data_IF_647653305009
#
_entry.id   IF_647653305009
#
_cell.length_a   1.000
_cell.length_b   1.000
_cell.length_c   1.000
_cell.angle_alpha   90.00
_cell.angle_beta   90.00
_cell.angle_gamma   90.00
#
_symmetry.space_group_name_H-M   'P 1'
#
loop_
_entity.id
_entity.type
_entity.pdbx_description
1 polymer ?
#
# COMPACT_ATOMS: atom_id res chain seq x y z
N UNK A 1 -9.42 12.44 15.09
CA UNK A 1 -9.03 12.56 13.94
C UNK A 1 -9.72 12.11 12.57
N UNK A 2 -9.82 12.98 12.16
CA UNK A 2 -10.27 12.67 10.82
C UNK A 2 -9.34 12.11 10.23
N UNK A 3 -9.09 11.29 9.16
CA UNK A 3 -7.82 11.19 8.29
C UNK A 3 -8.17 10.76 7.14
N UNK A 4 -7.72 11.08 5.62
CA UNK A 4 -8.21 10.91 4.17
C UNK A 4 -7.22 9.80 3.81
N UNK A 5 -6.97 8.90 2.99
CA UNK A 5 -6.05 7.88 2.83
C UNK A 5 -6.39 7.71 1.59
N UNK A 6 -5.38 7.96 0.45
CA UNK A 6 -4.99 7.57 -0.92
C UNK A 6 -4.08 6.28 -1.22
N UNK A 7 -4.58 5.47 -1.91
CA UNK A 7 -3.72 4.24 -2.77
C UNK A 7 -3.76 4.22 -4.17
N UNK A 8 -2.60 4.55 -4.35
CA UNK A 8 -2.33 4.79 -6.27
C UNK A 8 -0.92 3.74 -6.18
N UNK A 9 -0.61 2.90 -5.70
CA UNK A 9 0.43 2.37 -6.12
C UNK A 9 0.60 0.78 -6.73
N UNK A 10 -0.70 0.43 -6.81
CA UNK A 10 -0.99 -0.84 -7.67
C UNK A 10 -1.53 -0.46 -9.05
N UNK A 11 -2.77 -1.35 -9.43
CA UNK A 11 -3.56 -1.23 -10.52
C UNK A 11 -5.30 -0.44 -10.10
N UNK A 12 -5.41 -0.97 -8.55
CA UNK A 12 -6.01 -0.06 -7.89
C UNK A 12 -6.06 1.47 -7.49
N UNK A 13 -7.08 2.06 -8.08
CA UNK A 13 -6.99 3.09 -7.14
C UNK A 13 -8.20 3.49 -6.09
N UNK A 14 -7.48 3.78 -4.93
CA UNK A 14 -8.27 4.15 -3.67
C UNK A 14 -8.36 5.08 -2.57
N UNK A 15 -9.93 5.58 -2.34
CA UNK A 15 -9.82 7.00 -1.50
C UNK A 15 -10.61 6.45 -0.18
N UNK A 16 -9.99 6.74 1.02
CA UNK A 16 -10.70 6.31 2.20
C UNK A 16 -11.10 7.25 3.10
N UNK A 17 -12.25 7.85 3.81
CA UNK A 17 -12.23 8.81 4.88
C UNK A 17 -12.32 8.33 6.07
N UNK A 18 -11.64 8.45 7.07
CA UNK A 18 -11.59 7.30 8.45
C UNK A 18 -11.60 7.98 9.68
N UNK A 19 -12.48 7.86 10.85
CA UNK A 19 -11.63 7.96 12.13
C UNK A 19 -10.89 6.31 12.39
N UNK A 20 -10.45 6.92 13.69
CA UNK A 20 -9.55 5.73 14.51
C UNK A 20 -10.58 4.50 14.38
N UNK A 21 -12.04 4.71 14.79
CA UNK A 21 -12.99 3.47 15.34
C UNK A 21 -14.05 3.71 14.10
N UNK A 22 -13.75 4.13 12.77
CA UNK A 22 -14.75 4.16 11.88
C UNK A 22 -14.57 4.04 10.99
N UNK A 23 -14.92 3.34 9.44
CA UNK A 23 -14.39 3.97 8.48
C UNK A 23 -15.84 4.64 8.10
N UNK A 24 -15.63 5.90 7.58
CA UNK A 24 -16.57 6.96 6.99
C UNK A 24 -17.13 7.15 5.71
N UNK A 25 -16.26 6.75 4.61
CA UNK A 25 -16.17 6.78 3.43
C UNK A 25 -15.23 5.65 2.36
N UNK A 26 -15.53 4.89 1.28
CA UNK A 26 -14.71 3.95 0.78
C UNK A 26 -15.27 4.03 -0.81
N UNK A 27 -14.32 4.84 -1.48
CA UNK A 27 -14.14 4.83 -3.23
C UNK A 27 -13.02 3.76 -3.56
N UNK A 28 -13.60 2.72 -4.17
CA UNK A 28 -12.13 1.94 -5.01
C UNK A 28 -12.73 1.34 -6.34
N UNK A 29 -11.74 1.76 -6.63
CA UNK A 29 -11.48 1.20 -8.18
C UNK A 29 -10.64 0.30 -8.89
N UNK A 30 -10.87 -0.87 -9.31
CA UNK A 30 -9.56 -1.83 -10.26
C UNK A 30 -10.73 -1.98 -11.54
N UNK A 31 -9.88 -1.26 -12.24
CA UNK A 31 -10.31 -0.97 -13.96
C UNK A 31 -9.19 -0.96 -14.74
N UNK A 32 -7.69 -0.55 -14.13
CA UNK A 32 -6.64 -0.73 -15.26
C UNK A 32 -6.43 0.90 -15.71
N UNK A 33 -7.95 1.51 -15.17
CA UNK A 33 -7.40 2.95 -15.91
C UNK A 33 -6.01 4.00 -15.28
N UNK A 34 -5.61 4.94 -15.85
CA UNK A 34 -5.10 6.30 -15.57
C UNK A 34 -5.01 6.68 -14.22
N UNK A 35 -4.71 6.71 -13.10
CA UNK A 35 -4.92 7.24 -11.97
C UNK A 35 -4.93 8.88 -11.75
N UNK A 36 -3.77 9.82 -12.25
CA UNK A 36 -4.32 10.99 -12.37
C UNK A 36 -5.31 11.21 -12.70
N UNK A 37 -6.31 11.03 -13.76
CA UNK A 37 -7.37 11.29 -14.13
C UNK A 37 -8.79 11.12 -13.18
N UNK A 38 -8.76 10.12 -12.09
CA UNK A 38 -9.58 9.91 -11.31
C UNK A 38 -9.64 9.78 -10.09
N UNK A 39 -8.37 10.16 -9.53
CA UNK A 39 -8.35 10.03 -7.98
C UNK A 39 -8.22 11.57 -7.60
N UNK A 40 -8.57 12.86 -8.41
CA UNK A 40 -9.26 13.67 -7.54
C UNK A 40 -10.94 14.05 -7.27
N UNK A 41 -11.73 13.49 -8.64
CA UNK A 41 -13.00 13.28 -8.86
C UNK A 41 -13.22 12.11 -7.47
N UNK A 42 -12.63 10.87 -7.55
CA UNK A 42 -13.01 10.28 -6.24
C UNK A 42 -12.93 10.69 -5.14
N UNK A 43 -11.30 11.73 -4.49
CA UNK A 43 -11.81 12.39 -3.69
C UNK A 43 -12.90 13.67 -3.07
N UNK A 44 -13.12 14.16 -4.50
CA UNK A 44 -14.20 15.10 -4.11
C UNK A 44 -15.62 14.47 -3.92
N UNK A 45 -15.93 13.13 -4.50
CA UNK A 45 -17.66 12.38 -4.34
C UNK A 45 -17.19 11.70 -3.22
N UNK A 46 -16.43 11.12 -1.87
CA UNK A 46 -16.24 10.90 -1.10
C UNK A 46 -16.40 11.90 0.01
N UNK A 47 -15.81 12.77 -0.24
CA UNK A 47 -16.05 14.14 0.55
C UNK A 47 -17.08 14.49 0.82
N UNK A 48 -18.05 15.15 -0.56
CA UNK A 48 -19.48 15.16 -1.18
C UNK A 48 -20.42 14.26 -0.53
N UNK A 49 -20.44 12.98 -0.58
CA UNK A 49 -20.86 12.11 0.42
C UNK A 49 -21.30 12.18 1.82
N UNK A 50 -20.22 12.48 2.49
CA UNK A 50 -19.95 13.56 3.38
C UNK A 50 -20.33 14.36 4.42
N UNK A 51 -20.50 15.24 3.13
CA UNK A 51 -21.19 16.41 3.66
C UNK A 51 -19.96 17.00 3.81
N UNK A 52 -18.84 16.51 3.67
CA UNK A 52 -16.87 17.26 3.83
C UNK A 52 -16.41 17.87 3.11
N UNK A 53 -15.71 18.96 3.31
CA UNK A 53 -14.52 19.59 2.69
C UNK A 53 -13.19 19.17 2.67
N UNK A 54 -11.94 19.41 2.01
CA UNK A 54 -11.03 19.42 2.46
C UNK A 54 -10.45 20.01 3.75
N UNK A 55 -10.97 20.67 4.28
CA UNK A 55 -10.73 21.76 5.47
C UNK A 55 -11.28 20.91 6.85
N UNK A 56 -12.22 20.04 6.44
CA UNK A 56 -12.45 19.14 7.50
C UNK A 56 -11.75 17.87 8.41
N UNK A 57 -10.85 17.46 6.97
CA UNK A 57 -9.74 16.78 7.47
C UNK A 57 -8.53 17.12 8.20
N UNK A 58 -8.31 16.07 9.25
CA UNK A 58 -7.11 16.59 10.19
C UNK A 58 -5.61 16.26 10.09
N UNK A 59 -5.88 15.36 8.92
CA UNK A 59 -4.54 14.66 8.49
C UNK A 59 -4.67 13.78 6.83
N UNK A 60 -4.30 13.20 6.52
CA UNK A 60 -3.42 12.74 5.51
C UNK A 60 -3.06 11.70 5.28
N UNK A 61 -2.95 10.67 4.85
CA UNK A 61 -1.87 9.66 4.76
C UNK A 61 -2.28 9.01 2.98
N UNK A 62 -0.95 8.18 2.63
CA UNK A 62 -0.93 7.57 1.44
C UNK A 62 0.26 6.87 1.10
N UNK A 63 -0.27 5.51 0.55
CA UNK A 63 1.31 4.30 0.21
C UNK A 63 2.12 5.15 -0.47
N UNK A 64 3.40 5.45 0.35
CA UNK A 64 4.74 5.24 -0.24
C UNK A 64 4.88 4.61 -1.33
N UNK A 65 5.29 2.75 -1.36
CA UNK A 65 5.73 1.98 -2.32
C UNK A 65 6.15 0.86 -1.69
N UNK A 66 6.56 -0.09 -1.90
CA UNK A 66 6.73 -0.48 -3.17
C UNK A 66 5.46 -0.62 -4.36
N UNK A 67 5.99 -0.45 -5.16
CA UNK A 67 4.38 -0.52 -6.08
C UNK A 67 5.08 0.28 -7.81
N UNK A 68 4.11 0.63 -8.54
CA UNK A 68 3.93 1.48 -9.50
C UNK A 68 4.69 3.48 -9.21
N UNK A 69 5.61 3.15 -10.14
CA UNK A 69 6.67 4.79 -10.03
C UNK A 69 5.42 5.77 -9.97
N UNK A 70 4.99 5.49 -10.79
CA UNK A 70 4.30 6.63 -11.77
C UNK A 70 2.58 7.07 -9.95
N UNK A 71 2.50 5.86 -9.92
CA UNK A 71 0.94 5.63 -9.48
C UNK A 71 1.67 6.54 -7.79
N UNK A 72 2.43 5.83 -7.07
CA UNK A 72 3.10 6.50 -5.84
C UNK A 72 3.37 7.82 -6.13
N UNK A 73 4.12 8.27 -7.25
CA UNK A 73 4.25 9.51 -7.28
C UNK A 73 2.85 10.70 -6.99
N UNK A 74 2.15 10.49 -8.14
CA UNK A 74 0.27 10.58 -7.85
C UNK A 74 -0.72 11.05 -6.76
N UNK A 75 -0.17 9.54 -5.76
CA UNK A 75 -0.73 9.93 -4.45
C UNK A 75 0.11 10.29 -4.04
N UNK A 76 1.35 10.82 -3.60
CA UNK A 76 1.98 11.55 -2.56
C UNK A 76 2.05 12.69 -2.98
N UNK A 77 2.13 13.60 -4.49
CA UNK A 77 1.91 14.30 -5.02
C UNK A 77 0.81 15.43 -4.44
N UNK A 78 -0.47 14.53 -4.67
CA UNK A 78 -2.31 14.78 -4.47
C UNK A 78 -1.88 15.13 -2.97
N UNK A 79 -1.77 13.84 -2.12
CA UNK A 79 -1.82 14.53 -0.63
C UNK A 79 -0.90 15.53 0.13
N UNK A 80 0.34 15.88 -0.64
CA UNK A 80 1.06 16.99 -0.19
C UNK A 80 0.42 18.49 -0.93
N UNK A 81 -0.29 18.16 -1.52
CA UNK A 81 -0.87 19.43 -2.41
C UNK A 81 -2.41 19.82 -1.68
N UNK A 82 -2.68 18.64 -0.99
CA UNK A 82 -3.99 18.97 -0.39
C UNK A 82 -3.86 19.22 1.02
N UNK A 83 -2.26 18.87 1.76
CA UNK A 83 -2.08 19.44 3.27
C UNK A 83 -1.55 20.71 3.02
N UNK A 84 -0.70 21.30 1.88
CA UNK A 84 -0.29 22.29 2.03
C UNK A 84 -0.74 23.93 2.51
N UNK A 85 -2.44 23.78 2.09
CA UNK A 85 -2.76 25.21 2.10
C UNK A 85 -3.25 25.53 3.92
N UNK A 86 -3.37 24.26 4.62
CA UNK A 86 -3.24 24.72 5.77
C UNK A 86 -2.64 23.88 6.88
N UNK A 87 -0.99 23.48 5.87
CA UNK A 87 0.28 22.81 6.86
C UNK A 87 -0.36 21.74 7.74
N UNK A 88 -1.44 20.72 7.23
CA UNK A 88 -2.04 19.49 7.41
C UNK A 88 -0.78 18.16 7.61
N UNK A 89 -0.90 17.63 8.76
CA UNK A 89 0.00 16.58 8.60
C UNK A 89 -0.26 15.60 7.57
N UNK A 90 1.04 14.60 6.92
CA UNK A 90 0.94 13.31 6.31
C UNK A 90 1.68 12.73 6.41
N UNK A 91 0.91 11.14 6.59
CA UNK A 91 1.34 10.23 7.34
C UNK A 91 1.87 9.18 5.78
N UNK A 92 3.15 8.85 5.71
CA UNK A 92 3.17 6.96 4.87
C UNK A 92 3.20 5.86 5.62
N UNK A 93 2.80 4.74 4.46
CA UNK A 93 2.55 3.94 4.92
C UNK A 93 3.38 3.01 3.70
N UNK A 94 3.91 1.53 3.86
CA UNK A 94 4.31 1.15 2.93
C UNK A 94 2.88 -0.19 2.46
N UNK A 95 3.34 -0.08 0.81
CA UNK A 95 1.88 -0.38 0.12
C UNK A 95 1.61 -1.95 0.42
N UNK A 96 2.85 -2.67 0.67
CA UNK A 96 2.86 -3.73 1.48
C UNK A 96 2.38 -4.43 2.66
N UNK A 97 2.80 -3.24 3.67
CA UNK A 97 2.00 -3.13 5.25
C UNK A 97 0.30 -2.96 5.05
N UNK A 98 0.30 -1.97 3.91
CA UNK A 98 -1.07 -1.55 3.91
C UNK A 98 -1.88 -2.89 3.31
N UNK A 99 -1.38 -3.39 2.84
CA UNK A 99 -2.01 -4.90 1.97
C UNK A 99 -2.20 -5.87 3.38
N UNK A 100 -1.17 -5.92 3.84
CA UNK A 100 -1.52 -6.55 4.95
C UNK A 100 -2.43 -6.78 5.74
N UNK A 101 -2.64 -5.20 6.48
CA UNK A 101 -3.71 -4.42 7.11
C UNK A 101 -5.30 -5.30 6.90
N UNK A 102 -5.43 -5.14 5.37
CA UNK A 102 -6.44 -6.28 4.89
C UNK A 102 -6.72 -7.54 6.16
N UNK A 103 -5.99 -8.42 6.49
CA UNK A 103 -5.81 -9.64 6.81
C UNK A 103 -5.43 -9.26 8.28
N UNK A 104 -5.64 -8.08 9.21
CA UNK A 104 -4.95 -8.19 10.20
C UNK A 104 -5.80 -9.23 11.90
N UNK A 105 -6.87 -9.22 11.03
CA UNK A 105 -7.61 -10.08 11.94
C UNK A 105 -7.03 -11.57 11.97
N UNK A 106 -6.70 -12.54 11.35
CA UNK A 106 -6.02 -13.45 10.69
C UNK A 106 -4.47 -13.96 11.54
N UNK A 107 -4.99 -14.84 12.13
CA UNK A 107 -3.67 -15.37 13.32
C UNK A 107 -2.34 -16.00 12.23
N UNK A 108 -2.19 -16.27 11.21
CA UNK A 108 -1.29 -16.59 10.13
C UNK A 108 -0.64 -15.48 9.67
N UNK A 109 0.93 -15.42 9.75
CA UNK A 109 1.43 -14.31 8.98
C UNK A 109 0.84 -13.90 7.46
N UNK A 110 1.12 -13.26 6.80
CA UNK A 110 0.44 -12.34 6.08
C UNK A 110 2.03 -12.17 4.72
N UNK A 111 1.61 -13.01 3.98
CA UNK A 111 3.39 -12.37 3.04
C UNK A 111 2.12 -11.41 1.84
N UNK A 112 2.66 -10.29 1.93
CA UNK A 112 1.86 -9.10 0.97
C UNK A 112 2.84 -9.42 -0.08
N UNK A 113 2.51 -8.99 -1.50
CA UNK A 113 3.19 -9.32 -2.83
C UNK A 113 2.59 -8.31 -4.15
N UNK A 114 3.96 -7.49 -4.27
CA UNK A 114 3.81 -7.10 -5.61
C UNK A 114 4.23 -7.34 -6.68
N UNK A 115 3.94 -7.22 -7.63
CA UNK A 115 4.80 -7.50 -9.24
C UNK A 115 5.92 -6.66 -9.72
N UNK A 116 7.39 -6.84 -9.51
CA UNK A 116 8.40 -6.26 -9.72
C UNK A 116 8.75 -6.48 -11.03
N UNK A 117 8.05 -7.01 -11.83
CA UNK A 117 8.78 -7.83 -13.47
C UNK A 117 9.69 -8.67 -13.13
N UNK A 118 9.95 -9.34 -14.62
CA UNK A 118 11.09 -10.25 -14.55
C UNK A 118 10.55 -11.79 -13.64
N UNK A 119 9.94 -12.28 -12.95
CA UNK A 119 9.79 -13.30 -12.65
C UNK A 119 10.23 -12.55 -10.80
N UNK A 120 10.58 -11.46 -10.76
CA UNK A 120 10.67 -10.45 -9.19
C UNK A 120 9.50 -9.89 -8.63
N UNK A 121 9.26 -10.24 -7.10
CA UNK A 121 8.23 -9.37 -6.41
C UNK A 121 8.75 -8.43 -5.57
N UNK A 122 7.93 -7.39 -4.83
CA UNK A 122 8.60 -6.81 -4.09
C UNK A 122 7.16 -7.61 -3.05
N UNK A 123 7.98 -7.99 -1.70
CA UNK A 123 7.45 -8.42 -0.65
C UNK A 123 7.64 -8.01 0.19
N UNK A 124 6.90 -8.54 1.56
CA UNK A 124 7.04 -8.23 3.28
C UNK A 124 6.16 -9.69 3.57
N UNK A 125 6.44 -9.56 4.91
CA UNK A 125 6.15 -10.71 5.81
C UNK A 125 5.34 -9.93 7.06
N UNK A 126 4.27 -10.10 7.29
CA UNK A 126 3.56 -9.42 8.88
C UNK A 126 2.69 -10.40 9.80
N UNK A 127 2.86 -10.16 10.52
CA UNK A 127 1.55 -10.89 11.40
C UNK A 127 1.22 -9.98 12.48
N UNK A 128 0.15 -10.19 12.89
CA UNK A 128 -0.71 -9.53 13.73
C UNK A 128 -1.29 -10.36 15.19
N UNK A 129 -0.74 -9.79 16.22
CA UNK A 129 -0.86 -9.76 17.30
C UNK A 129 -1.39 -9.41 18.46
N UNK A 130 -2.95 -9.55 18.61
CA UNK A 130 -3.78 -8.40 19.21
C UNK A 130 -4.20 -7.31 18.23
N UNK A 131 -3.86 -7.06 16.71
CA UNK A 131 -3.90 -6.32 15.89
C UNK A 131 -2.44 -5.25 16.16
N UNK A 132 -1.73 -5.54 17.12
CA UNK A 132 -0.27 -5.06 16.85
C UNK A 132 0.41 -5.84 15.18
N UNK A 133 0.53 -4.75 14.61
CA UNK A 133 1.40 -5.18 13.44
C UNK A 133 3.34 -5.67 13.57
N UNK A 134 3.29 -6.80 13.96
CA UNK A 134 4.43 -7.36 13.58
C UNK A 134 5.52 -7.38 12.58
N UNK A 135 6.37 -6.94 11.40
CA UNK A 135 7.26 -6.88 10.43
C UNK A 135 8.20 -8.19 10.62
N UNK A 136 7.66 -8.83 10.13
CA UNK A 136 8.86 -10.65 10.43
C UNK A 136 9.91 -10.36 9.27
N UNK A 137 9.47 -10.05 8.01
CA UNK A 137 10.28 -9.21 6.18
C UNK A 137 9.77 -8.27 6.20
N UNK A 138 11.32 -7.18 6.02
CA UNK A 138 10.91 -5.99 6.16
C UNK A 138 10.67 -5.60 4.36
N UNK A 139 9.70 -4.91 3.34
CA UNK A 139 9.99 -4.47 2.05
C UNK A 139 11.04 -4.80 1.53
N UNK A 140 11.25 -6.13 0.62
CA UNK A 140 12.09 -6.62 -0.31
C UNK A 140 11.75 -7.02 -1.71
N UNK A 141 12.99 -7.28 -2.40
CA UNK A 141 13.17 -7.56 -3.50
C UNK A 141 13.52 -9.05 -3.99
N UNK A 142 12.77 -9.93 -4.17
CA UNK A 142 13.24 -11.30 -4.61
C UNK A 142 12.65 -11.89 -5.97
N UNK A 143 13.40 -13.18 -6.71
CA UNK A 143 12.74 -14.00 -7.09
C UNK A 143 11.68 -14.54 -6.88
N UNK A 144 10.53 -14.85 -7.75
CA UNK A 144 9.15 -15.86 -6.99
C UNK A 144 9.39 -16.76 -6.70
N UNK A 145 10.31 -17.87 -7.22
CA UNK A 145 10.45 -19.26 -6.77
C UNK A 145 11.93 -18.90 -5.49
N UNK A 146 12.48 -18.52 -4.78
CA UNK A 146 12.98 -18.08 -4.19
C UNK A 146 12.07 -17.30 -2.84
N UNK A 147 11.03 -16.88 -3.11
CA UNK A 147 9.98 -16.52 -1.87
C UNK A 147 9.05 -17.40 -1.65
N UNK A 148 8.90 -17.86 -2.44
CA UNK A 148 7.98 -19.41 -2.05
C UNK A 148 8.47 -20.66 -1.64
N UNK A 149 9.76 -20.89 -2.08
CA UNK A 149 10.57 -21.87 -1.02
C UNK A 149 10.76 -21.28 0.24
N UNK A 150 11.02 -19.74 0.91
CA UNK A 150 11.33 -19.69 1.96
C UNK A 150 10.15 -19.13 2.90
N UNK A 151 8.49 -19.64 2.44
CA UNK A 151 7.60 -19.92 2.90
C UNK A 151 7.69 -21.33 3.35
N UNK A 152 8.04 -21.50 5.04
CA UNK A 152 8.29 -23.21 5.44
C UNK A 152 6.69 -22.93 6.19
N UNK A 153 5.98 -21.76 6.64
CA UNK A 153 4.83 -22.07 7.96
C UNK A 153 3.94 -21.78 7.06
N UNK A 154 2.40 -21.97 7.40
CA UNK A 154 1.36 -21.72 6.75
C UNK A 154 1.19 -20.12 6.89
N UNK A 155 1.20 -19.49 5.72
CA UNK A 155 1.46 -18.12 5.47
C UNK A 155 0.15 -17.77 4.44
N UNK A 156 -1.05 -16.49 4.48
CA UNK A 156 -1.52 -16.50 3.69
C UNK A 156 -1.09 -14.92 2.85
N UNK A 157 -0.78 -14.95 1.09
CA UNK A 157 -0.68 -14.64 0.36
C UNK A 157 -1.42 -13.73 -0.42
N UNK A 158 -1.53 -12.24 -0.12
CA UNK A 158 -2.07 -11.24 -0.89
C UNK A 158 -1.27 -10.45 -1.83
N UNK A 159 -1.98 -9.18 -2.38
CA UNK A 159 -1.58 -8.53 -3.34
C UNK A 159 -1.12 -8.94 -4.91
N UNK A 160 -0.92 -8.08 -6.14
CA UNK A 160 -0.72 -8.39 -7.63
C UNK A 160 -0.06 -9.43 -7.87
N UNK A 161 0.96 -9.40 -7.02
CA UNK A 161 2.45 -10.45 -7.08
C UNK A 161 1.91 -12.09 -6.78
N UNK A 162 0.97 -12.08 -5.82
CA UNK A 162 0.67 -13.45 -5.49
C UNK A 162 -0.41 -14.16 -6.24
N UNK A 163 -1.71 -13.34 -7.04
CA UNK A 163 -2.37 -12.82 -7.98
C UNK A 163 -1.62 -13.67 -9.18
N UNK A 164 -0.46 -13.03 -9.94
CA UNK A 164 0.03 -13.09 -11.04
C UNK A 164 0.66 -14.45 -11.17
N UNK A 165 1.28 -15.04 -9.64
CA UNK A 165 2.45 -15.77 -9.66
C UNK A 165 1.68 -17.22 -9.11
N UNK A 166 0.42 -17.10 -9.25
CA UNK A 166 -0.52 -18.13 -8.62
C UNK A 166 -0.05 -19.90 -8.93
N UNK A 167 0.41 -19.71 -10.23
CA UNK A 167 0.80 -20.93 -10.91
C UNK A 167 2.02 -22.10 -9.85
N UNK A 168 3.13 -20.80 -9.70
CA UNK A 168 4.09 -20.99 -9.06
C UNK A 168 4.01 -21.03 -7.69
N UNK A 169 3.54 -20.81 -7.24
CA UNK A 169 3.06 -20.30 -5.54
C UNK A 169 1.96 -21.57 -5.22
N UNK A 170 1.75 -22.05 -5.78
CA UNK A 170 0.74 -23.16 -5.42
C UNK A 170 1.20 -24.47 -5.51
N UNK A 171 2.62 -24.64 -5.59
CA UNK A 171 3.06 -25.69 -5.16
C UNK A 171 3.75 -25.57 -4.27
N UNK A 172 3.62 -24.58 -3.30
CA UNK A 172 3.90 -24.67 -1.81
C UNK A 172 3.05 -25.10 -0.92
N UNK A 173 2.32 -26.16 -0.07
CA UNK A 173 1.55 -26.00 0.84
C UNK A 173 1.59 -25.46 1.88
N UNK A 174 2.46 -25.03 2.07
CA UNK A 174 2.04 -23.65 3.13
C UNK A 174 1.70 -22.07 2.41
N UNK A 175 1.56 -22.28 1.05
CA UNK A 175 0.48 -21.08 1.12
C UNK A 175 -1.17 -21.10 0.90
N UNK A 176 -1.46 -20.39 1.45
CA UNK A 176 -2.93 -19.92 1.63
C UNK A 176 -3.35 -18.56 0.51
N UNK A 177 -3.84 -18.52 -0.37
CA UNK A 177 -4.38 -17.32 -1.16
C UNK A 177 -5.79 -16.88 -0.53
N UNK A 178 -5.19 -15.38 -0.13
CA UNK A 178 -6.27 -14.55 0.47
C UNK A 178 -7.38 -14.50 -0.59
N UNK A 179 -8.94 -14.77 -0.46
CA UNK A 179 -9.83 -14.31 -1.46
C UNK A 179 -9.77 -13.45 -2.08
N UNK A 180 -10.75 -12.92 -3.02
CA UNK A 180 -10.65 -12.12 -4.02
C UNK A 180 -10.65 -10.56 -3.96
N UNK A 181 -11.64 -10.33 -2.33
CA UNK A 181 -12.35 -9.17 -2.01
C UNK A 181 -11.05 -8.92 -1.21
N UNK A 182 -10.40 -9.60 -0.34
CA UNK A 182 -9.28 -8.98 0.51
C UNK A 182 -7.54 -9.51 -0.07
N UNK A 183 -8.04 -9.92 -1.59
CA UNK A 183 -6.57 -9.85 -1.91
C UNK A 183 -5.20 -8.48 -2.50
N UNK A 184 -6.52 -7.21 -3.07
CA UNK A 184 -6.12 -5.81 -2.96
C UNK A 184 -6.23 -5.27 -2.34
N UNK A 185 -5.06 -4.52 -1.70
CA UNK A 185 -5.23 -3.32 -1.02
C UNK A 185 -6.22 -1.95 -0.75
N UNK A 186 -6.24 -1.43 -0.18
CA UNK A 186 -7.72 -0.18 -0.52
C UNK A 186 -7.21 0.44 0.83
N UNK A 187 -7.82 1.86 0.56
CA UNK A 187 -7.29 2.68 1.21
C UNK A 187 -8.25 2.99 2.94
N UNK A 188 -8.85 1.81 3.11
CA UNK A 188 -9.24 1.94 4.54
C UNK A 188 -8.20 0.94 5.03
N UNK A 189 -7.68 0.04 4.31
CA UNK A 189 -6.99 -0.97 4.84
C UNK A 189 -5.23 -0.04 5.14
N UNK A 190 -5.49 0.99 4.15
CA UNK A 190 -3.89 1.86 4.45
C UNK A 190 -4.01 2.81 5.35
N UNK A 191 -5.55 3.19 5.87
CA UNK A 191 -5.85 4.42 6.81
C UNK A 191 -5.67 3.73 8.36
N UNK A 192 -5.76 2.47 8.46
CA UNK A 192 -6.08 1.34 9.56
C UNK A 192 -4.77 1.48 10.15
N UNK A 193 -3.61 1.19 8.92
CA UNK A 193 -2.23 1.19 8.91
C UNK A 193 -1.22 2.51 9.41
N UNK A 194 -1.83 3.49 9.11
CA UNK A 194 -1.66 4.86 9.07
C UNK A 194 -1.68 5.42 10.55
N UNK A 195 -3.10 5.30 11.50
CA UNK A 195 -3.30 5.41 12.42
C UNK A 195 -1.99 4.58 13.49
N UNK A 196 -1.81 3.17 13.43
CA UNK A 196 -1.01 2.84 14.20
C UNK A 196 0.66 2.85 13.88
N UNK A 197 0.49 3.28 13.10
CA UNK A 197 1.87 4.17 12.69
C UNK A 197 2.10 6.00 13.09
N UNK A 198 0.69 6.78 13.42
CA UNK A 198 0.91 7.87 14.18
C UNK A 198 0.68 7.55 15.28
N UNK A 199 0.14 6.60 15.93
CA UNK A 199 0.32 6.06 17.25
C UNK A 199 1.48 5.79 17.92
N UNK A 200 2.08 5.03 16.91
CA UNK A 200 3.49 4.32 17.88
C UNK A 200 4.72 5.28 17.79
N UNK A 201 4.45 6.38 16.70
CA UNK A 201 5.95 7.52 16.27
C UNK A 201 6.03 8.54 15.78
N UNK A 202 4.21 8.92 15.70
CA UNK A 202 4.07 9.99 15.43
C UNK A 202 3.70 10.62 13.83
N UNK A 203 3.39 11.92 14.09
CA UNK A 203 3.83 11.74 12.38
C UNK A 203 4.86 12.66 11.92
N UNK A 204 5.76 11.98 10.63
CA UNK A 204 6.63 12.35 9.98
C UNK A 204 7.06 13.59 9.76
N UNK A 205 8.19 13.69 10.13
CA UNK A 205 8.63 15.36 9.38
C UNK A 205 8.57 15.39 7.65
N UNK A 206 7.56 16.87 7.26
CA UNK A 206 7.73 16.85 5.91
C UNK A 206 8.52 16.65 5.18
N UNK A 207 9.48 16.80 5.34
CA UNK A 207 10.48 16.73 4.38
C UNK A 207 10.94 15.50 4.47
N UNK A 208 10.75 14.39 5.36
CA UNK A 208 10.72 13.06 5.40
C UNK A 208 9.63 11.79 4.31
N UNK A 209 8.89 12.74 3.91
CA UNK A 209 7.60 12.13 3.59
C UNK A 209 8.47 11.79 1.76
N UNK A 210 8.92 10.90 1.58
CA UNK A 210 9.40 10.25 0.59
C UNK A 210 9.04 8.72 0.23
N UNK A 211 9.00 8.45 -1.19
CA UNK A 211 9.14 7.04 -1.83
C UNK A 211 9.74 6.81 -1.05
N UNK A 212 9.43 4.49 -0.86
CA UNK A 212 10.43 3.71 -0.71
C UNK A 212 10.54 3.67 -2.19
N UNK A 213 11.47 3.25 -2.61
CA UNK A 213 12.11 2.88 -3.68
C UNK A 213 13.31 1.31 -3.33
N UNK A 214 12.57 0.46 -3.02
CA UNK A 214 12.90 -1.01 -2.28
C UNK A 214 14.14 -1.38 -3.52
N UNK A 215 14.09 -0.48 -5.16
CA UNK A 215 14.68 -1.06 -6.02
C UNK A 215 14.77 0.29 -7.31
N UNK A 216 15.91 0.29 -7.69
CA UNK A 216 16.50 1.89 -8.55
C UNK A 216 15.07 1.42 -9.76
N UNK A 217 14.73 2.82 -10.41
CA UNK A 217 13.55 2.72 -11.89
C UNK A 217 14.58 1.68 -12.70
N UNK A 218 13.80 1.68 -13.87
CA UNK A 218 13.86 1.18 -15.24
C UNK A 218 15.01 1.78 -15.42
N UNK A 219 14.71 3.26 -15.76
CA UNK A 219 15.54 4.25 -16.26
C UNK A 219 16.97 4.57 -15.79
N UNK A 220 17.54 4.22 -14.07
CA UNK A 220 18.49 4.23 -13.96
C UNK A 220 19.32 3.18 -13.60
N UNK A 221 18.20 1.77 -13.92
CA UNK A 221 19.34 0.87 -14.11
C UNK A 221 19.70 0.34 -15.31
N UNK A 222 18.89 1.02 -16.79
CA UNK A 222 19.55 0.92 -18.05
C UNK A 222 20.53 1.99 -18.38
N UNK A 223 20.74 3.22 -17.28
CA UNK A 223 21.72 3.91 -17.49
C UNK A 223 22.87 3.75 -16.79
N UNK A 224 22.75 2.78 -15.58
CA UNK A 224 23.85 2.09 -15.00
C UNK A 224 24.32 1.17 -15.83
N UNK A 225 23.30 0.12 -16.74
CA UNK A 225 24.30 -0.60 -17.67
C UNK A 225 24.47 0.03 -19.20
N UNK A 226 24.62 0.73 -19.33
CA UNK A 226 25.07 1.77 -20.40
C UNK A 226 26.25 2.21 -20.33
N UNK A 227 26.53 2.83 -18.47
CA UNK A 227 27.77 3.25 -18.19
C UNK A 227 28.74 2.08 -17.36
N UNK A 228 28.33 0.82 -17.38
CA UNK A 228 29.46 -0.18 -17.62
C UNK A 228 29.84 -1.33 -18.72
N UNK A 229 29.46 -0.34 -19.80
CA UNK A 229 29.84 -0.58 -21.15
C UNK A 229 30.80 0.19 -22.08
#
# INVERSE_FOLDING_TARGET
MILLALDTCLSVASVAVSTEDKLLGLFYINNGLTHSTKLVPMIESVLAELDMTAKDIDAFACTNGPGSFTGIRIGMSTVKGLALPEEKPVATVSSLKASAYKLSCQPLPVCAMTDARNSQVFYGIYKFDNQVCNEIVPPSAADINEVSQSITTPTIVCGDGGIKYRDILSNNKNIIFAPAHLSMPDAASLAAAAFDEIKQNGFPPAESIDALYVRKSSAEQEKERMNRK
#
